data_IF_798259661780
#
_entry.id   IF_798259661780
#
_cell.length_a   1.000
_cell.length_b   1.000
_cell.length_c   1.000
_cell.angle_alpha   90.00
_cell.angle_beta   90.00
_cell.angle_gamma   90.00
#
_symmetry.space_group_name_H-M   'P 1'
#
loop_
_entity.id
_entity.type
_entity.pdbx_description
1 polymer ?
#
# COMPACT_ATOMS: atom_id res chain seq x y z
N UNK A 1 -20.20 -43.28 0.23
CA UNK A 1 -19.14 -42.43 0.14
C UNK A 1 -19.60 -41.27 -0.86
N UNK A 2 -19.88 -40.13 -0.03
CA UNK A 2 -20.51 -38.63 -1.33
C UNK A 2 -19.53 -37.57 -0.59
N UNK A 3 -18.66 -37.51 -1.31
CA UNK A 3 -17.99 -36.34 -1.57
C UNK A 3 -18.46 -34.82 -1.11
N UNK A 4 -18.84 -33.96 0.29
CA UNK A 4 -19.58 -33.14 0.42
C UNK A 4 -18.65 -31.95 -0.08
N UNK A 5 -18.88 -31.25 -1.33
CA UNK A 5 -18.73 -30.60 -2.14
C UNK A 5 -18.99 -29.23 -1.47
N UNK A 6 -17.91 -29.10 -0.87
CA UNK A 6 -17.51 -27.18 -0.12
C UNK A 6 -17.90 -26.44 -1.90
N UNK A 7 -18.68 -25.67 -1.59
CA UNK A 7 -19.40 -24.32 -2.10
C UNK A 7 -17.35 -23.43 -2.20
N UNK A 8 -17.20 -23.65 -3.19
CA UNK A 8 -16.02 -22.54 -3.24
C UNK A 8 -16.49 -20.84 -3.44
N UNK A 9 -16.57 -20.26 -2.38
CA UNK A 9 -17.18 -18.32 -2.25
C UNK A 9 -16.02 -18.16 -3.13
N UNK A 10 -15.74 -18.01 -4.76
CA UNK A 10 -15.21 -17.07 -5.24
C UNK A 10 -15.94 -15.65 -5.13
N UNK A 11 -14.63 -15.20 -4.30
CA UNK A 11 -15.57 -13.37 -4.29
C UNK A 11 -14.60 -12.66 -5.46
N UNK A 12 -15.49 -12.72 -6.76
CA UNK A 12 -15.26 -11.45 -7.71
C UNK A 12 -14.30 -11.02 -7.89
N UNK A 13 -13.04 -10.41 -8.25
CA UNK A 13 -12.45 -9.53 -8.16
C UNK A 13 -12.59 -7.94 -8.21
N UNK A 14 -13.78 -7.44 -8.87
CA UNK A 14 -15.00 -6.76 -8.88
C UNK A 14 -15.18 -6.53 -7.38
N UNK A 15 -15.78 -7.13 -6.54
CA UNK A 15 -15.94 -6.88 -4.93
C UNK A 15 -14.37 -6.25 -4.42
N UNK A 16 -13.44 -6.63 -4.51
CA UNK A 16 -12.08 -6.60 -3.69
C UNK A 16 -11.59 -5.11 -4.19
N UNK A 17 -12.56 -4.55 -5.80
CA UNK A 17 -12.11 -3.82 -5.89
C UNK A 17 -12.90 -2.50 -5.55
N UNK A 18 -14.33 -2.94 -5.30
CA UNK A 18 -15.44 -2.01 -4.72
C UNK A 18 -15.16 -1.62 -3.36
N UNK A 19 -14.04 -2.78 -2.76
CA UNK A 19 -13.53 -2.70 -1.31
C UNK A 19 -12.55 -1.44 -1.18
N UNK A 20 -11.75 -2.10 -1.65
CA UNK A 20 -10.30 -0.95 -1.97
C UNK A 20 -10.31 0.61 -2.30
N UNK A 21 -11.75 0.28 -2.99
CA UNK A 21 -12.06 1.63 -3.70
C UNK A 21 -12.51 2.85 -2.37
N UNK A 22 -13.04 2.44 -1.53
CA UNK A 22 -13.00 3.68 -0.34
C UNK A 22 -12.26 3.16 1.04
N UNK A 23 -11.31 2.44 1.03
CA UNK A 23 -10.22 2.42 1.52
C UNK A 23 -9.02 3.42 1.68
N UNK A 24 -9.37 4.36 2.96
CA UNK A 24 -8.01 4.75 3.37
C UNK A 24 -7.78 4.27 4.81
N UNK A 25 -6.36 3.99 4.81
CA UNK A 25 -5.44 3.59 5.56
C UNK A 25 -4.45 4.92 6.37
N UNK A 26 -4.34 5.12 7.94
CA UNK A 26 -3.25 5.64 8.21
C UNK A 26 -2.64 4.68 9.62
N UNK A 27 -1.71 4.94 9.22
CA UNK A 27 -0.57 4.58 10.52
C UNK A 27 -0.12 5.38 10.68
N UNK A 28 0.44 5.26 12.17
CA UNK A 28 0.82 6.09 13.29
C UNK A 28 2.91 5.74 13.07
N UNK A 29 3.34 6.86 12.06
CA UNK A 29 4.87 6.94 11.79
C UNK A 29 6.13 7.98 12.25
N UNK A 30 7.42 7.57 12.78
CA UNK A 30 8.38 8.79 12.83
C UNK A 30 9.14 8.94 11.06
N UNK A 31 9.02 10.23 10.92
CA UNK A 31 9.70 11.02 9.84
C UNK A 31 10.74 11.93 10.71
N UNK A 32 11.97 11.78 9.84
CA UNK A 32 13.36 12.61 10.95
C UNK A 32 13.24 12.57 12.53
N UNK A 33 12.55 11.91 13.41
CA UNK A 33 12.14 11.82 14.89
C UNK A 33 11.07 12.40 15.14
N UNK A 34 10.01 12.78 13.83
CA UNK A 34 9.18 13.39 13.99
C UNK A 34 7.97 12.38 13.72
N UNK A 35 6.76 12.74 15.23
CA UNK A 35 5.23 11.79 14.59
C UNK A 35 4.28 12.25 13.72
N UNK A 36 3.86 11.14 12.64
CA UNK A 36 3.43 12.12 11.96
C UNK A 36 2.34 10.80 11.48
N UNK A 37 1.67 10.67 10.44
CA UNK A 37 0.14 9.51 9.83
C UNK A 37 1.14 9.67 8.47
N UNK A 38 1.38 8.22 8.02
CA UNK A 38 1.27 7.54 6.75
C UNK A 38 0.07 6.95 6.83
N UNK A 39 -0.41 7.87 5.14
CA UNK A 39 -1.67 7.37 4.46
C UNK A 39 -1.57 6.35 3.05
N UNK A 40 -2.11 5.56 3.28
CA UNK A 40 -2.47 4.64 1.95
C UNK A 40 -3.78 5.19 1.64
N UNK A 41 -4.08 5.83 0.43
CA UNK A 41 -5.65 6.11 -0.24
C UNK A 41 -5.86 5.88 -1.50
N UNK A 42 -6.77 4.95 -1.88
CA UNK A 42 -6.38 4.45 -3.01
C UNK A 42 -6.65 5.61 -4.52
N UNK A 43 -7.09 6.63 -3.59
CA UNK A 43 -7.30 7.80 -5.29
C UNK A 43 -5.69 8.33 -5.38
N UNK A 44 -5.92 8.83 -4.21
CA UNK A 44 -4.34 9.77 -3.92
C UNK A 44 -2.63 9.12 -3.69
N UNK A 45 -3.07 7.98 -3.13
CA UNK A 45 -1.56 7.54 -3.53
C UNK A 45 -1.31 7.36 -1.47
N UNK A 46 0.18 7.43 -1.88
CA UNK A 46 0.87 7.79 -0.67
C UNK A 46 0.98 9.28 0.23
N UNK A 47 0.65 9.64 1.40
CA UNK A 47 0.77 11.17 1.64
C UNK A 47 1.06 10.97 2.96
N UNK A 48 2.64 11.35 3.77
CA UNK A 48 3.02 11.58 5.12
C UNK A 48 2.34 12.82 5.91
N UNK A 49 1.81 12.91 6.48
CA UNK A 49 1.32 14.14 7.39
C UNK A 49 1.89 14.19 8.90
N UNK A 50 2.41 15.33 8.96
CA UNK A 50 2.89 15.43 10.67
C UNK A 50 2.53 16.69 10.99
N UNK A 51 3.12 16.84 12.38
CA UNK A 51 2.36 18.01 13.28
C UNK A 51 1.06 17.85 14.02
N UNK A 52 0.63 19.25 14.49
CA UNK A 52 -1.05 19.21 14.81
C UNK A 52 -2.03 19.51 14.16
N UNK A 53 -1.20 19.76 13.54
CA UNK A 53 -2.42 20.21 12.26
C UNK A 53 -2.54 19.15 10.96
N UNK A 54 -1.84 18.06 11.29
CA UNK A 54 -1.80 16.93 10.26
C UNK A 54 -1.32 17.30 8.74
N UNK A 55 -0.52 18.61 8.68
CA UNK A 55 0.01 18.99 7.31
C UNK A 55 0.67 18.02 6.62
N UNK A 56 0.11 17.83 5.11
CA UNK A 56 0.82 16.98 3.91
C UNK A 56 2.35 17.35 4.00
N UNK A 57 3.40 16.65 4.37
CA UNK A 57 5.19 16.95 3.66
C UNK A 57 4.97 16.47 2.40
N UNK A 58 4.77 15.15 2.72
CA UNK A 58 4.39 14.87 0.56
C UNK A 58 3.76 13.98 0.44
N UNK A 59 2.87 13.79 -0.48
CA UNK A 59 2.52 12.61 -1.94
C UNK A 59 2.87 12.17 -2.47
N UNK A 60 2.59 10.79 -2.87
CA UNK A 60 2.69 10.00 -4.28
C UNK A 60 1.85 9.23 -4.54
N UNK A 61 1.65 9.33 -6.02
CA UNK A 61 0.57 8.22 -6.45
C UNK A 61 1.74 6.99 -6.34
N UNK A 62 0.51 6.00 -6.65
CA UNK A 62 1.11 4.45 -6.23
C UNK A 62 2.07 4.17 -7.52
N UNK A 63 1.58 4.32 -8.97
CA UNK A 63 2.41 4.41 -10.07
C UNK A 63 4.06 5.06 -9.75
N UNK A 64 4.06 6.03 -8.88
CA UNK A 64 5.17 6.62 -8.53
C UNK A 64 6.44 5.71 -7.46
N UNK A 65 5.88 4.88 -6.84
CA UNK A 65 6.98 3.91 -5.99
C UNK A 65 7.28 3.00 -7.18
N UNK A 66 9.08 2.78 -7.03
CA UNK A 66 9.53 2.13 -7.67
C UNK A 66 10.22 0.74 -6.92
N UNK A 67 10.33 1.31 -5.44
CA UNK A 67 10.46 -0.31 -4.77
C UNK A 67 10.71 0.38 -3.40
N UNK A 68 10.48 -0.98 -2.56
CA UNK A 68 10.47 -0.75 -1.20
C UNK A 68 10.96 -1.58 -0.18
N UNK A 69 11.91 -1.31 0.74
CA UNK A 69 12.01 -2.34 1.41
C UNK A 69 12.30 -1.70 3.24
N UNK A 70 12.48 -2.94 3.83
CA UNK A 70 12.32 -2.77 5.17
C UNK A 70 13.31 -3.45 6.03
N UNK A 71 13.68 -3.10 7.59
CA UNK A 71 14.17 -4.09 8.12
C UNK A 71 13.90 -5.27 8.89
N UNK A 72 12.66 -5.31 8.75
CA UNK A 72 11.81 -6.49 9.78
C UNK A 72 11.72 -5.97 10.78
N UNK A 73 11.79 -4.80 11.40
CA UNK A 73 11.10 -4.76 12.61
C UNK A 73 10.87 -3.25 12.74
N UNK A 74 11.20 -2.35 12.16
CA UNK A 74 10.23 -1.20 12.79
C UNK A 74 10.65 -0.11 11.44
N UNK A 75 11.74 -0.37 10.11
CA UNK A 75 12.10 0.54 9.61
C UNK A 75 11.50 -0.09 8.05
N UNK A 76 11.02 0.84 7.63
CA UNK A 76 10.70 1.20 6.10
C UNK A 76 10.96 2.25 5.33
N UNK A 77 11.43 2.16 3.62
CA UNK A 77 12.03 2.61 2.81
C UNK A 77 11.24 2.74 1.78
N UNK A 78 10.86 4.01 1.19
CA UNK A 78 10.16 4.19 -0.29
C UNK A 78 10.70 4.71 -0.99
N UNK A 79 11.09 3.98 -2.44
CA UNK A 79 11.31 4.77 -3.52
C UNK A 79 10.16 5.26 -4.32
N UNK A 80 10.61 6.55 -4.48
CA UNK A 80 9.50 7.29 -5.54
C UNK A 80 10.31 7.90 -6.33
N UNK A 81 9.92 7.85 -7.84
CA UNK A 81 10.12 8.43 -8.94
C UNK A 81 9.52 9.48 -9.06
N UNK A 82 10.10 11.17 -8.88
CA UNK A 82 9.30 12.25 -8.91
C UNK A 82 8.87 12.62 -10.19
N UNK A 83 7.93 13.07 -10.71
CA UNK A 83 6.61 13.20 -12.32
C UNK A 83 7.94 14.11 -13.19
N UNK A 84 8.42 15.03 -12.38
CA UNK A 84 8.89 15.89 -13.54
C UNK A 84 10.48 15.63 -13.56
N UNK A 85 11.00 15.54 -12.57
CA UNK A 85 12.03 15.53 -12.77
C UNK A 85 12.77 14.32 -13.27
N UNK A 86 12.05 13.19 -13.11
CA UNK A 86 12.40 11.40 -12.82
C UNK A 86 13.46 11.26 -11.92
N UNK A 87 13.96 12.12 -10.64
CA UNK A 87 15.00 11.81 -9.61
C UNK A 87 13.98 10.51 -9.27
N UNK A 88 14.77 9.51 -8.14
CA UNK A 88 14.47 8.86 -7.32
C UNK A 88 14.54 9.12 -5.85
N UNK A 89 13.46 9.22 -5.31
CA UNK A 89 13.46 9.63 -3.74
C UNK A 89 12.94 8.96 -3.24
N UNK A 90 13.75 9.19 -2.03
CA UNK A 90 14.04 7.69 -0.61
C UNK A 90 13.11 8.75 0.58
N UNK A 91 12.17 7.81 1.01
CA UNK A 91 11.43 8.61 2.03
C UNK A 91 11.77 7.20 3.06
N UNK A 92 12.42 7.72 3.73
CA UNK A 92 12.51 6.58 5.66
C UNK A 92 11.66 6.79 6.21
N UNK A 93 10.97 6.13 7.07
CA UNK A 93 9.81 5.94 8.13
C UNK A 93 10.12 4.95 9.22
N UNK A 94 9.65 5.20 10.21
CA UNK A 94 9.37 3.86 11.48
C UNK A 94 8.29 4.08 11.77
N UNK A 95 8.06 2.49 12.31
CA UNK A 95 6.82 2.22 12.03
C UNK A 95 6.47 1.19 13.42
N UNK A 96 5.88 1.23 14.41
CA UNK A 96 5.67 0.38 15.66
C UNK A 96 4.95 -1.35 15.06
N UNK A 97 4.22 -1.01 13.70
CA UNK A 97 3.29 -1.84 13.72
C UNK A 97 3.61 -2.67 11.90
N UNK A 98 4.63 -2.20 11.64
CA UNK A 98 5.32 -2.51 10.37
C UNK A 98 4.83 -3.53 9.87
N UNK A 99 4.55 -4.73 10.41
CA UNK A 99 3.96 -6.11 9.79
C UNK A 99 2.48 -5.26 9.24
N UNK A 100 1.84 -4.59 9.86
CA UNK A 100 0.34 -4.29 9.73
C UNK A 100 0.46 -3.60 8.60
N UNK A 101 1.50 -3.00 8.23
CA UNK A 101 1.27 -1.43 7.90
C UNK A 101 1.77 -2.36 6.30
N UNK A 102 3.08 -2.96 6.24
CA UNK A 102 3.16 -3.98 4.86
C UNK A 102 2.23 -4.93 4.22
N UNK A 103 1.75 -5.74 5.36
CA UNK A 103 0.04 -6.42 4.67
C UNK A 103 -0.55 -5.35 4.16
N UNK A 104 -1.28 -3.73 4.42
CA UNK A 104 -1.87 -3.05 3.76
C UNK A 104 -1.15 -2.22 2.86
N UNK A 105 0.12 -2.11 2.57
CA UNK A 105 1.17 -1.50 1.26
C UNK A 105 0.84 -2.65 0.40
N UNK A 106 1.00 -3.94 0.96
CA UNK A 106 0.91 -5.16 -0.38
C UNK A 106 -0.79 -5.00 -0.72
N UNK A 107 -1.82 -5.28 0.14
CA UNK A 107 -3.24 -5.20 -0.73
C UNK A 107 -3.67 -4.22 -1.08
N UNK A 108 -3.36 -3.22 -0.82
CA UNK A 108 -3.33 -1.72 -1.85
C UNK A 108 -2.47 -1.83 -3.22
N UNK A 109 -1.58 -2.17 -3.34
CA UNK A 109 -0.50 -2.45 -4.36
C UNK A 109 -1.19 -3.66 -5.04
N UNK A 110 -1.48 -4.96 -4.86
CA UNK A 110 -2.11 -5.89 -5.29
C UNK A 110 -3.14 -5.79 -6.11
N UNK A 111 -3.98 -4.70 -5.22
CA UNK A 111 -5.49 -4.73 -5.63
C UNK A 111 -5.40 -3.32 -6.86
N UNK A 112 -4.33 -2.73 -6.91
CA UNK A 112 -3.93 -1.61 -7.93
C UNK A 112 -3.63 -2.33 -9.22
N UNK A 113 -2.76 -2.91 -8.83
CA UNK A 113 -2.19 -4.01 -10.17
C UNK A 113 -3.03 -4.39 -10.66
N UNK A 114 -3.91 -5.45 -10.14
CA UNK A 114 -5.53 -5.93 -10.68
C UNK A 114 -6.55 -4.76 -11.50
N UNK A 115 -6.52 -3.87 -11.29
CA UNK A 115 -7.46 -2.99 -11.63
C UNK A 115 -6.94 -2.43 -12.85
N UNK A 116 -5.73 -2.34 -13.45
CA UNK A 116 -4.80 -2.24 -14.30
C UNK A 116 -5.21 -3.14 -15.45
N UNK A 117 -4.89 -4.48 -15.11
CA UNK A 117 -4.70 -5.74 -15.39
C UNK A 117 -5.79 -6.29 -14.62
N UNK A 118 -6.64 -7.29 -14.94
CA UNK A 118 -7.53 -8.29 -14.58
C UNK A 118 -7.29 -9.50 -14.86
N UNK A 119 -6.27 -9.52 -15.56
CA UNK A 119 -5.77 -10.95 -16.07
C UNK A 119 -4.56 -11.90 -14.88
N UNK A 120 -4.36 -10.69 -14.39
CA UNK A 120 -2.33 -10.55 -13.34
C UNK A 120 -2.73 -10.96 -12.02
N UNK A 121 -4.19 -11.17 -11.96
CA UNK A 121 -4.77 -11.78 -10.37
C UNK A 121 -4.25 -13.57 -11.26
N UNK A 122 -4.27 -13.80 -12.32
CA UNK A 122 -4.81 -15.44 -12.82
C UNK A 122 -3.21 -16.22 -12.93
N UNK A 123 -1.71 -15.29 -12.60
CA UNK A 123 -0.69 -16.03 -13.07
C UNK A 123 -0.06 -16.34 -10.97
N UNK A 124 -0.46 -15.19 -10.49
CA UNK A 124 0.02 -15.72 -8.74
C UNK A 124 -0.85 -16.80 -8.20
N UNK A 125 -1.66 -17.29 -8.41
CA UNK A 125 -1.90 -18.88 -7.81
C UNK A 125 -0.88 -19.83 -8.39
N UNK A 126 -0.16 -19.94 -9.44
CA UNK A 126 0.53 -20.63 -9.88
C UNK A 126 2.13 -20.92 -9.28
N UNK A 127 2.65 -20.84 -8.09
CA UNK A 127 3.79 -20.81 -7.84
C UNK A 127 3.47 -20.99 -5.89
#
# INVERSE_FOLDING_TARGET
MIMHHRKKETTSPQKLFFYCSKIRKTFAVSHHGKSGGLTLDWQTGFSLAEGADSAIVWQYKFSQLRGSSDDGKSKLKLHFQDHETRAIETKELECQVLQSLLFCMHAFLTAKVASVDPAFLSSIQQT
#
